data_IF_944603357197
#
_entry.id   IF_944603357197
#
_cell.length_a   1.000
_cell.length_b   1.000
_cell.length_c   1.000
_cell.angle_alpha   90.00
_cell.angle_beta   90.00
_cell.angle_gamma   90.00
#
_symmetry.space_group_name_H-M   'P 1'
#
loop_
_entity.id
_entity.type
_entity.pdbx_description
1 polymer ?
#
# COMPACT_ATOMS: atom_id res chain seq x y z
N UNK A 1 32.88 18.82 67.44
CA UNK A 1 33.78 18.92 67.40
C UNK A 1 35.44 18.12 66.11
N UNK A 2 35.85 18.58 65.70
CA UNK A 2 37.05 19.23 65.98
C UNK A 2 37.89 19.54 64.62
N UNK A 3 38.98 20.75 64.17
CA UNK A 3 40.15 20.82 63.40
C UNK A 3 40.52 21.29 64.17
N UNK A 4 42.25 20.72 64.13
CA UNK A 4 43.38 21.58 63.32
C UNK A 4 43.87 20.60 62.40
N UNK A 5 44.99 21.17 61.61
CA UNK A 5 45.28 22.34 61.13
C UNK A 5 47.06 21.89 60.89
N UNK A 6 47.98 22.12 59.98
CA UNK A 6 49.13 22.41 59.51
C UNK A 6 50.20 21.15 59.20
N UNK A 7 51.08 21.22 58.58
CA UNK A 7 52.00 22.51 57.52
C UNK A 7 53.31 22.24 57.55
N UNK A 8 54.04 22.76 56.24
CA UNK A 8 55.02 22.49 56.21
C UNK A 8 56.26 21.04 56.47
N UNK A 9 57.21 20.76 55.42
CA UNK A 9 58.07 21.30 54.77
C UNK A 9 59.70 21.01 54.52
N UNK A 10 60.09 20.94 53.49
CA UNK A 10 61.53 20.76 53.08
C UNK A 10 61.76 19.08 53.54
N UNK A 11 63.38 18.71 53.12
CA UNK A 11 64.62 19.13 52.29
C UNK A 11 64.92 17.80 52.18
N UNK A 12 65.50 17.69 50.76
CA UNK A 12 66.62 17.62 49.82
C UNK A 12 67.79 16.59 50.63
N UNK A 13 68.60 16.27 49.52
CA UNK A 13 70.11 15.56 49.53
C UNK A 13 69.88 14.03 49.93
N UNK A 14 70.36 13.64 48.61
CA UNK A 14 71.41 13.80 47.92
C UNK A 14 72.35 12.40 47.54
N UNK A 15 72.66 12.56 46.41
CA UNK A 15 74.40 11.78 45.87
C UNK A 15 74.18 10.37 45.39
N UNK A 16 73.72 9.54 44.24
CA UNK A 16 74.70 9.26 43.25
C UNK A 16 76.12 8.54 43.63
N UNK A 17 75.66 7.10 42.39
CA UNK A 17 76.57 6.37 42.11
C UNK A 17 75.89 5.10 41.70
N UNK A 18 76.18 4.68 40.38
CA UNK A 18 77.03 4.67 38.93
C UNK A 18 76.23 3.31 38.67
N UNK A 19 76.01 3.82 36.95
CA UNK A 19 76.23 2.77 36.22
C UNK A 19 77.09 2.55 35.40
N UNK A 20 77.43 1.29 35.07
CA UNK A 20 77.02 0.43 33.66
C UNK A 20 76.70 -0.83 33.88
N UNK A 21 75.13 -0.97 33.55
CA UNK A 21 75.20 -1.59 32.30
C UNK A 21 76.00 -2.30 31.33
N UNK A 22 76.02 -3.86 31.75
CA UNK A 22 75.15 -4.70 30.11
C UNK A 22 74.68 -5.98 31.09
N UNK A 23 73.38 -6.20 31.64
CA UNK A 23 73.75 -7.85 31.30
C UNK A 23 72.43 -8.55 30.34
N UNK A 24 72.95 -9.36 29.60
CA UNK A 24 72.02 -10.45 28.85
C UNK A 24 71.21 -11.14 29.66
N UNK A 25 69.38 -11.40 28.69
CA UNK A 25 68.77 -12.67 28.69
C UNK A 25 67.66 -11.99 29.77
N UNK A 26 66.34 -11.84 29.60
CA UNK A 26 65.12 -12.80 28.09
C UNK A 26 64.03 -12.54 28.36
N UNK A 27 63.57 -12.53 27.08
CA UNK A 27 61.81 -12.21 26.55
C UNK A 27 60.87 -13.51 27.77
N UNK A 28 59.93 -12.03 27.65
CA UNK A 28 58.36 -12.97 28.38
C UNK A 28 57.31 -11.91 27.37
N UNK A 29 57.30 -12.53 26.08
CA UNK A 29 56.29 -11.84 25.24
C UNK A 29 54.42 -12.52 25.33
N UNK A 30 53.82 -11.72 25.42
CA UNK A 30 52.72 -11.87 25.07
C UNK A 30 51.38 -13.36 25.00
N UNK A 31 51.04 -13.23 26.08
CA UNK A 31 49.98 -14.76 26.05
C UNK A 31 48.74 -13.92 25.93
N UNK A 32 48.80 -12.98 26.71
CA UNK A 32 47.01 -12.71 27.54
C UNK A 32 46.66 -12.15 26.27
N UNK A 33 47.17 -10.87 25.26
CA UNK A 33 46.78 -10.36 24.32
C UNK A 33 45.96 -11.52 22.79
N UNK A 34 45.70 -12.55 22.88
CA UNK A 34 45.69 -13.33 21.91
C UNK A 34 44.25 -14.32 22.18
N UNK A 35 44.04 -14.45 23.56
CA UNK A 35 42.98 -14.97 23.89
C UNK A 35 41.26 -13.99 24.11
N UNK A 36 42.00 -13.00 24.75
CA UNK A 36 40.79 -11.68 24.72
C UNK A 36 40.21 -11.43 23.49
N UNK A 37 41.13 -11.27 22.24
CA UNK A 37 41.00 -10.99 20.90
C UNK A 37 40.26 -12.35 20.66
N UNK A 38 40.22 -13.16 20.67
CA UNK A 38 39.31 -14.21 20.05
C UNK A 38 38.70 -14.26 20.55
N UNK A 39 38.24 -14.68 22.35
CA UNK A 39 37.04 -14.62 22.75
C UNK A 39 36.24 -13.37 22.75
N UNK A 40 36.73 -12.41 22.36
CA UNK A 40 36.03 -10.72 21.67
C UNK A 40 35.44 -10.81 20.34
N UNK A 41 36.14 -11.66 19.14
CA UNK A 41 35.54 -11.77 17.75
C UNK A 41 34.46 -12.58 17.77
N UNK A 42 34.94 -14.13 18.88
CA UNK A 42 34.34 -15.20 18.66
C UNK A 42 32.90 -14.46 19.56
N UNK A 43 32.75 -13.78 20.15
CA UNK A 43 31.44 -13.11 21.03
C UNK A 43 30.87 -11.87 19.78
N UNK A 44 31.48 -11.30 19.04
CA UNK A 44 31.09 -10.19 18.05
C UNK A 44 30.56 -11.26 16.65
N UNK A 45 30.66 -12.34 16.45
CA UNK A 45 30.91 -13.11 15.75
C UNK A 45 29.00 -14.29 16.08
N UNK A 46 29.00 -14.64 17.35
CA UNK A 46 27.80 -15.11 17.64
C UNK A 46 27.08 -13.85 17.45
N UNK A 47 26.97 -12.33 18.54
CA UNK A 47 25.53 -11.34 18.37
C UNK A 47 25.68 -11.06 16.82
N UNK A 48 26.32 -11.05 15.76
CA UNK A 48 25.93 -10.90 14.58
C UNK A 48 25.44 -11.53 14.10
N UNK A 49 25.75 -13.12 14.35
CA UNK A 49 24.83 -14.44 13.97
C UNK A 49 23.00 -14.73 14.19
N UNK A 50 23.07 -13.55 15.57
CA UNK A 50 21.77 -14.07 15.98
C UNK A 50 21.32 -12.40 15.53
N UNK A 51 22.00 -11.34 15.25
CA UNK A 51 20.74 -10.31 14.21
C UNK A 51 20.40 -10.59 13.41
N UNK A 52 21.16 -11.44 11.98
CA UNK A 52 21.07 -11.80 10.93
C UNK A 52 19.90 -13.15 10.85
N UNK A 53 19.77 -13.30 11.99
CA UNK A 53 18.73 -14.54 11.96
C UNK A 53 17.34 -13.85 12.15
N UNK A 54 17.37 -12.91 13.07
CA UNK A 54 15.83 -12.02 13.43
C UNK A 54 15.72 -10.93 12.37
N UNK A 55 17.01 -10.92 10.87
CA UNK A 55 16.34 -10.32 9.93
C UNK A 55 15.68 -11.01 8.98
N UNK A 56 16.38 -12.49 8.82
CA UNK A 56 15.62 -13.58 8.32
C UNK A 56 14.14 -12.95 7.95
N UNK A 57 13.79 -13.61 9.78
CA UNK A 57 12.64 -13.94 10.23
C UNK A 57 11.91 -12.34 9.95
N UNK A 58 12.39 -11.49 9.52
CA UNK A 58 11.55 -10.41 9.51
C UNK A 58 11.31 -10.21 8.16
N UNK A 59 12.05 -10.58 6.89
CA UNK A 59 12.18 -10.45 5.59
C UNK A 59 11.17 -11.86 5.11
N UNK A 60 10.89 -12.85 5.75
CA UNK A 60 9.85 -14.38 5.65
C UNK A 60 8.86 -13.54 5.87
N UNK A 61 8.87 -12.70 7.09
CA UNK A 61 7.02 -12.54 7.75
C UNK A 61 6.56 -11.57 6.14
N UNK A 62 7.62 -10.31 6.44
CA UNK A 62 7.33 -9.58 5.15
C UNK A 62 7.14 -10.21 3.59
N UNK A 63 7.58 -11.07 3.23
CA UNK A 63 7.18 -12.12 2.32
C UNK A 63 6.16 -12.80 1.80
N UNK A 64 5.68 -13.26 3.10
CA UNK A 64 4.91 -13.96 3.14
C UNK A 64 3.37 -13.01 3.45
N UNK A 65 3.38 -12.09 4.43
CA UNK A 65 2.17 -11.00 4.20
C UNK A 65 2.14 -10.16 3.15
N UNK A 66 3.50 -9.86 2.13
CA UNK A 66 3.10 -8.68 0.73
C UNK A 66 2.79 -9.81 0.03
N UNK A 67 2.59 -11.16 0.28
CA UNK A 67 2.09 -11.94 -1.05
C UNK A 67 1.22 -12.42 -0.98
N UNK A 68 0.60 -13.10 0.53
CA UNK A 68 -0.99 -12.86 0.69
C UNK A 68 -1.52 -11.58 0.34
N UNK A 69 -1.36 -10.44 1.29
CA UNK A 69 -1.85 -9.13 0.59
C UNK A 69 -1.77 -8.88 -0.88
N UNK A 70 -1.00 -9.25 -1.56
CA UNK A 70 -1.03 -9.32 -3.21
C UNK A 70 -1.76 -9.76 -3.68
N UNK A 71 -1.97 -11.01 -3.56
CA UNK A 71 -3.52 -12.29 -3.52
C UNK A 71 -4.93 -11.34 -3.58
N UNK A 72 -4.64 -11.06 -2.60
CA UNK A 72 -5.85 -10.75 -1.53
C UNK A 72 -6.34 -8.92 -3.09
N UNK A 73 -5.40 -8.46 -2.50
CA UNK A 73 -5.75 -7.35 -2.87
C UNK A 73 -5.47 -7.32 -5.10
N UNK A 74 -5.08 -8.18 -5.47
CA UNK A 74 -5.24 -8.70 -6.67
C UNK A 74 -6.84 -9.46 -7.53
N UNK A 75 -7.08 -10.05 -6.13
CA UNK A 75 -8.35 -10.31 -5.88
C UNK A 75 -9.06 -9.23 -5.73
N UNK A 76 -9.62 -8.53 -5.27
CA UNK A 76 -10.03 -7.06 -4.94
C UNK A 76 -9.91 -6.41 -5.72
N UNK A 77 -8.83 -6.32 -6.19
CA UNK A 77 -8.60 -5.27 -7.59
C UNK A 77 -9.04 -5.31 -8.84
N UNK A 78 -9.33 -7.04 -8.85
CA UNK A 78 -9.65 -7.45 -9.96
C UNK A 78 -11.49 -7.45 -10.31
N UNK A 79 -11.59 -7.08 -8.60
CA UNK A 79 -13.40 -6.72 -8.49
C UNK A 79 -13.41 -5.28 -8.64
N UNK A 80 -13.47 -4.77 -9.76
CA UNK A 80 -13.39 -3.63 -10.39
C UNK A 80 -14.21 -3.13 -9.61
N UNK A 81 -14.53 -2.19 -8.55
CA UNK A 81 -15.91 -1.82 -7.44
C UNK A 81 -16.30 -1.44 -8.13
N UNK A 82 -18.47 -2.18 -7.86
CA UNK A 82 -19.39 -0.96 -8.38
C UNK A 82 -19.18 0.61 -9.04
N UNK A 83 -18.75 1.48 -7.62
CA UNK A 83 -18.77 2.42 -7.73
C UNK A 83 -17.54 3.37 -8.84
N UNK A 84 -16.58 2.53 -8.74
CA UNK A 84 -15.89 2.93 -10.14
C UNK A 84 -16.48 2.69 -11.52
N UNK A 85 -16.89 1.50 -12.04
CA UNK A 85 -17.62 1.54 -12.87
C UNK A 85 -18.96 2.33 -13.07
N UNK A 86 -19.62 2.81 -12.08
CA UNK A 86 -20.23 4.01 -11.83
C UNK A 86 -19.68 5.07 -12.90
N UNK A 87 -18.75 5.35 -11.98
CA UNK A 87 -18.11 6.60 -12.06
C UNK A 87 -17.32 6.62 -13.92
N UNK A 88 -16.65 5.77 -14.25
CA UNK A 88 -16.33 5.83 -15.69
C UNK A 88 -17.37 5.65 -16.28
N UNK A 89 -18.54 4.74 -16.02
CA UNK A 89 -19.59 4.95 -17.32
C UNK A 89 -20.72 6.11 -16.91
N UNK A 90 -20.82 7.40 -16.09
CA UNK A 90 -21.06 8.24 -15.98
C UNK A 90 -20.58 9.27 -16.37
N UNK A 91 -19.12 9.26 -16.52
CA UNK A 91 -18.16 10.00 -17.19
C UNK A 91 -18.32 10.03 -19.00
N UNK A 92 -18.64 8.85 -19.61
CA UNK A 92 -18.93 8.28 -20.89
C UNK A 92 -19.84 8.49 -20.94
N UNK A 93 -21.56 8.83 -20.17
CA UNK A 93 -22.29 9.43 -20.84
C UNK A 93 -22.71 11.03 -21.01
N UNK A 94 -21.60 11.70 -19.87
CA UNK A 94 -21.41 12.49 -19.64
C UNK A 94 -20.75 13.35 -21.40
N UNK A 95 -20.10 12.24 -21.72
CA UNK A 95 -19.19 12.76 -23.20
C UNK A 95 -19.77 12.35 -24.19
N UNK A 96 -20.69 11.74 -24.47
CA UNK A 96 -21.38 11.27 -25.73
C UNK A 96 -22.52 12.33 -26.25
N UNK A 97 -22.19 12.92 -27.75
CA UNK A 97 -22.91 13.49 -27.55
C UNK A 97 -24.39 13.44 -28.09
N UNK A 98 -25.21 12.35 -27.94
CA UNK A 98 -26.43 12.26 -28.04
C UNK A 98 -26.95 12.15 -26.72
N UNK A 99 -26.21 11.67 -26.07
CA UNK A 99 -26.98 11.84 -24.40
C UNK A 99 -27.32 13.66 -24.01
N UNK A 100 -25.50 13.97 -24.06
CA UNK A 100 -25.81 15.64 -24.16
C UNK A 100 -26.88 16.16 -24.91
N UNK A 101 -27.36 15.76 -26.34
CA UNK A 101 -28.53 16.29 -26.71
C UNK A 101 -29.89 15.96 -26.11
N UNK A 102 -29.73 15.35 -25.42
CA UNK A 102 -31.12 14.46 -24.87
C UNK A 102 -31.56 15.35 -23.37
N UNK A 103 -30.41 15.44 -23.19
CA UNK A 103 -29.72 15.94 -21.15
C UNK A 103 -29.21 17.03 -20.88
N UNK A 104 -28.55 17.68 -22.13
CA UNK A 104 -28.07 18.81 -21.96
C UNK A 104 -26.50 18.39 -21.33
N UNK A 105 -25.83 19.39 -20.96
CA UNK A 105 -24.52 19.35 -20.08
C UNK A 105 -24.40 19.14 -19.32
N UNK A 106 -24.86 19.59 -18.31
CA UNK A 106 -25.14 18.83 -16.73
C UNK A 106 -25.68 18.27 -16.35
N UNK A 107 -25.11 16.25 -16.38
CA UNK A 107 -26.13 15.58 -16.19
C UNK A 107 -25.60 15.42 -14.57
N UNK A 108 -26.24 14.96 -14.03
CA UNK A 108 -26.40 14.33 -12.38
C UNK A 108 -26.50 12.69 -12.51
N UNK A 109 -25.54 12.17 -11.88
CA UNK A 109 -25.89 10.36 -11.89
C UNK A 109 -26.63 10.64 -10.19
N UNK A 110 -27.23 9.71 -10.34
CA UNK A 110 -27.60 8.85 -9.21
C UNK A 110 -27.62 7.54 -8.70
N UNK A 111 -27.90 6.53 -7.77
CA UNK A 111 -27.84 5.22 -7.69
C UNK A 111 -29.74 5.11 -7.24
N UNK A 112 -29.58 3.88 -6.64
CA UNK A 112 -31.24 3.25 -6.72
C UNK A 112 -31.69 4.16 -5.60
N UNK A 113 -32.51 4.39 -5.21
CA UNK A 113 -33.65 5.31 -4.16
C UNK A 113 -33.96 4.22 -2.83
N UNK A 114 -33.43 3.94 -1.96
CA UNK A 114 -33.69 3.26 -1.16
C UNK A 114 -35.17 3.65 -0.62
N UNK A 115 -35.75 2.48 0.35
CA UNK A 115 -37.14 3.10 0.77
C UNK A 115 -37.39 4.27 0.99
N UNK A 116 -36.15 4.81 2.25
CA UNK A 116 -36.17 5.94 3.08
C UNK A 116 -35.79 7.32 1.81
N UNK A 117 -35.70 7.28 0.84
CA UNK A 117 -35.04 8.19 -0.56
C UNK A 117 -34.07 8.23 -0.60
N UNK A 118 -32.89 7.84 0.20
CA UNK A 118 -31.36 7.73 0.07
C UNK A 118 -31.15 7.47 -1.51
N UNK A 119 -30.46 8.01 -1.94
CA UNK A 119 -29.69 7.58 -3.33
C UNK A 119 -28.22 7.43 -3.56
N UNK A 120 -27.94 6.70 -2.47
CA UNK A 120 -26.31 6.31 -2.21
C UNK A 120 -26.37 4.89 -3.06
N UNK A 121 -26.73 4.21 -3.31
CA UNK A 121 -26.51 2.73 -3.58
C UNK A 121 -26.72 2.40 -5.36
N UNK A 122 -25.60 2.44 -6.06
CA UNK A 122 -25.60 1.83 -6.88
C UNK A 122 -26.01 0.55 -7.31
N UNK A 123 -27.05 0.23 -7.98
CA UNK A 123 -27.74 -1.53 -8.07
C UNK A 123 -26.92 -2.04 -8.48
N UNK A 124 -26.18 -2.78 -8.20
CA UNK A 124 -25.69 -3.89 -8.65
C UNK A 124 -25.60 -5.28 -8.75
N UNK A 125 -25.19 -6.01 -10.03
CA UNK A 125 -25.28 -7.88 -9.93
C UNK A 125 -24.29 -8.37 -10.55
N UNK A 126 -23.29 -8.95 -9.59
CA UNK A 126 -22.04 -10.06 -9.65
C UNK A 126 -22.85 -11.33 -9.90
N UNK A 127 -22.12 -12.00 -11.65
CA UNK A 127 -22.72 -13.64 -12.30
C UNK A 127 -21.61 -13.50 -12.58
N UNK A 128 -21.46 -15.11 -12.70
CA UNK A 128 -20.59 -15.66 -14.12
C UNK A 128 -21.13 -16.14 -14.98
N UNK A 129 -20.59 -16.24 -16.17
CA UNK A 129 -20.63 -16.92 -17.07
C UNK A 129 -19.52 -16.89 -18.11
N UNK A 130 -19.93 -18.50 -18.78
CA UNK A 130 -18.58 -18.98 -19.23
C UNK A 130 -17.25 -18.88 -19.01
N UNK A 131 -17.16 -19.17 -17.47
CA UNK A 131 -16.04 -18.89 -16.51
C UNK A 131 -15.67 -17.58 -16.77
N UNK A 132 -16.10 -16.39 -17.03
CA UNK A 132 -15.62 -15.31 -17.03
C UNK A 132 -16.96 -14.40 -15.80
N UNK A 133 -16.14 -13.70 -15.17
CA UNK A 133 -16.72 -12.72 -13.96
C UNK A 133 -17.55 -11.93 -14.89
N UNK A 134 -18.87 -11.17 -14.89
CA UNK A 134 -19.73 -10.24 -15.43
C UNK A 134 -19.85 -9.42 -14.17
N UNK A 135 -20.40 -8.38 -14.37
CA UNK A 135 -21.01 -7.57 -13.56
C UNK A 135 -22.04 -6.43 -14.24
N UNK A 136 -22.81 -6.26 -13.77
CA UNK A 136 -24.12 -5.17 -13.97
C UNK A 136 -24.31 -4.18 -13.16
N UNK A 137 -24.39 -3.30 -13.56
CA UNK A 137 -24.12 -2.04 -12.72
C UNK A 137 -25.23 -0.96 -13.48
N UNK A 138 -26.39 -0.52 -12.76
CA UNK A 138 -27.73 0.05 -12.83
C UNK A 138 -27.77 1.22 -12.15
N UNK A 139 -27.79 2.23 -12.41
CA UNK A 139 -27.90 3.64 -12.14
C UNK A 139 -28.91 4.82 -12.73
N UNK A 140 -29.35 5.90 -12.35
CA UNK A 140 -29.84 7.13 -12.75
C UNK A 140 -29.45 8.02 -13.07
N UNK A 141 -29.79 8.94 -14.14
CA UNK A 141 -29.38 10.09 -14.47
C UNK A 141 -30.01 11.22 -14.53
N UNK A 142 -30.57 12.31 -14.45
CA UNK A 142 -31.17 13.68 -14.73
C UNK A 142 -30.01 14.42 -15.59
N UNK A 143 -30.63 14.73 -16.26
CA UNK A 143 -30.34 16.24 -17.17
C UNK A 143 -30.81 17.72 -16.06
N UNK A 144 -30.14 18.84 -17.06
CA UNK A 144 -30.04 20.51 -16.72
C UNK A 144 -31.81 20.63 -16.70
N UNK A 145 -32.71 20.13 -17.34
CA UNK A 145 -33.86 20.23 -18.36
C UNK A 145 -34.46 19.52 -17.04
N UNK A 146 -35.71 20.00 -16.47
CA UNK A 146 -36.59 19.78 -15.48
C UNK A 146 -37.03 18.72 -16.01
N UNK A 147 -37.55 17.55 -15.52
CA UNK A 147 -38.13 16.15 -16.11
C UNK A 147 -37.51 15.30 -17.15
N UNK A 148 -35.90 15.52 -17.45
CA UNK A 148 -35.29 14.78 -18.03
C UNK A 148 -34.28 13.56 -17.35
N UNK A 149 -35.01 12.35 -17.51
CA UNK A 149 -34.88 11.42 -16.55
C UNK A 149 -34.45 10.65 -17.19
N UNK A 150 -33.42 9.59 -17.26
CA UNK A 150 -33.09 8.20 -17.87
C UNK A 150 -32.43 7.08 -16.57
N UNK A 151 -32.44 5.79 -17.64
CA UNK A 151 -31.87 5.11 -16.81
C UNK A 151 -30.83 4.27 -17.29
N UNK A 152 -29.38 3.93 -16.75
CA UNK A 152 -28.29 3.98 -17.29
C UNK A 152 -28.15 2.58 -17.07
N UNK A 153 -28.13 1.62 -17.94
CA UNK A 153 -27.71 0.10 -17.95
C UNK A 153 -26.37 -0.54 -17.99
N UNK A 154 -25.34 -0.79 -17.63
CA UNK A 154 -24.15 -1.11 -17.87
C UNK A 154 -23.55 -2.48 -17.68
N UNK A 155 -23.38 -3.35 -18.72
CA UNK A 155 -22.62 -4.46 -18.40
C UNK A 155 -20.74 -4.15 -18.48
N UNK A 156 -20.12 -4.74 -17.25
CA UNK A 156 -18.74 -5.00 -17.96
C UNK A 156 -18.60 -6.98 -17.33
N UNK A 157 -17.63 -7.48 -18.12
CA UNK A 157 -16.90 -8.44 -18.34
C UNK A 157 -15.43 -8.64 -18.13
N UNK A 158 -15.02 -9.65 -17.36
CA UNK A 158 -13.42 -10.05 -16.64
C UNK A 158 -12.85 -10.06 -17.92
N UNK A 159 -11.62 -9.13 -18.38
CA UNK A 159 -10.82 -9.59 -19.70
C UNK A 159 -9.91 -10.67 -18.79
N UNK A 160 -9.80 -11.69 -19.42
CA UNK A 160 -8.74 -13.01 -18.17
C UNK A 160 -6.99 -12.96 -19.30
N UNK A 161 -7.24 -11.33 -20.24
CA UNK A 161 -5.54 -11.39 -20.24
C UNK A 161 -4.96 -10.28 -19.53
N UNK A 162 -5.84 -9.38 -19.64
CA UNK A 162 -5.53 -8.21 -18.73
C UNK A 162 -5.73 -7.78 -16.96
N UNK A 163 -6.71 -8.78 -16.46
CA UNK A 163 -7.48 -9.30 -14.98
C UNK A 163 -8.14 -7.92 -14.63
N UNK A 164 -8.65 -7.29 -15.89
CA UNK A 164 -9.91 -6.06 -15.19
C UNK A 164 -11.01 -6.51 -16.17
N UNK A 165 -11.92 -5.48 -15.39
CA UNK A 165 -13.30 -5.31 -16.07
C UNK A 165 -13.23 -4.52 -17.27
N UNK A 166 -13.75 -4.72 -18.73
CA UNK A 166 -14.34 -4.01 -19.90
C UNK A 166 -15.59 -3.93 -19.92
N UNK A 167 -15.71 -2.82 -20.61
CA UNK A 167 -17.33 -2.63 -21.03
C UNK A 167 -17.63 -3.13 -21.90
N UNK A 168 -18.66 -4.03 -21.77
CA UNK A 168 -19.35 -5.00 -22.78
C UNK A 168 -20.29 -4.34 -23.23
N UNK A 169 -21.36 -3.39 -22.46
CA UNK A 169 -22.10 -2.58 -23.42
C UNK A 169 -22.32 -1.14 -22.30
N UNK A 170 -23.04 -0.21 -22.65
CA UNK A 170 -23.52 1.07 -21.70
C UNK A 170 -24.28 1.82 -22.36
N UNK A 171 -26.06 1.23 -22.25
CA UNK A 171 -26.90 2.53 -23.15
C UNK A 171 -27.54 2.90 -21.93
N UNK A 172 -28.21 4.11 -22.23
CA UNK A 172 -29.36 4.98 -21.61
C UNK A 172 -30.94 4.75 -21.97
N UNK A 173 -31.55 4.46 -21.65
CA UNK A 173 -32.75 4.30 -21.49
C UNK A 173 -33.55 5.43 -20.87
N UNK A 174 -33.96 6.59 -22.11
CA UNK A 174 -34.29 7.93 -21.58
C UNK A 174 -35.65 7.53 -20.92
N UNK A 175 -36.40 7.90 -19.70
CA UNK A 175 -37.34 7.64 -19.61
C UNK A 175 -38.70 8.65 -19.76
N UNK A 176 -38.36 9.98 -20.26
CA UNK A 176 -39.11 11.02 -20.68
C UNK A 176 -39.30 11.27 -22.18
N UNK A 177 -40.64 11.50 -22.50
CA UNK A 177 -40.86 11.57 -24.30
C UNK A 177 -39.77 12.49 -24.91
N UNK A 178 -39.54 11.88 -25.97
CA UNK A 178 -40.02 10.23 -26.75
C UNK A 178 -39.22 9.77 -25.99
N UNK A 179 -39.47 8.65 -25.42
CA UNK A 179 -38.71 7.04 -25.10
C UNK A 179 -37.98 6.95 -26.38
N UNK A 180 -36.34 6.43 -25.78
CA UNK A 180 -35.65 5.99 -26.48
C UNK A 180 -34.57 4.85 -25.98
N UNK A 181 -33.52 3.99 -26.54
CA UNK A 181 -32.54 4.05 -25.65
C UNK A 181 -30.98 4.29 -27.07
N UNK A 182 -30.32 5.20 -26.42
CA UNK A 182 -29.03 5.51 -26.70
C UNK A 182 -28.17 4.65 -26.42
N UNK A 183 -27.48 4.60 -27.27
CA UNK A 183 -26.30 3.11 -26.72
C UNK A 183 -24.73 3.95 -27.04
N UNK A 184 -23.99 3.72 -25.98
CA UNK A 184 -22.90 4.54 -25.70
C UNK A 184 -21.89 3.40 -26.18
N UNK A 185 -21.51 2.38 -26.07
CA UNK A 185 -20.69 1.59 -25.90
C UNK A 185 -21.57 0.33 -26.42
N UNK A 186 -21.08 -0.86 -27.36
CA UNK A 186 -21.62 -1.85 -27.46
C UNK A 186 -20.78 -2.99 -28.01
N UNK A 187 -19.74 -3.39 -27.32
CA UNK A 187 -18.67 -4.72 -27.44
C UNK A 187 -19.52 -5.72 -27.61
N UNK A 188 -20.84 -6.00 -27.38
CA UNK A 188 -21.86 -7.60 -27.30
C UNK A 188 -20.52 -8.85 -28.20
#
# INVERSE_FOLDING_TARGET
GWRPARGLGTQAGGLRAERPADSSKQVSVSRAGKEDTLLSAAHRVKEAGKDFTYFIVVLVGIGVTGGLFYVIFKELFSSSSPSKIYGDALDKCRSHPEVIGVFGESIKGYGEATRRGRRQLVSHIEYVKDGLKHMRVKFYIEGSETGKQGTVHVEVKENPEKGRFEFRYIFVDVDTYPRRTIVIEDNR
#
